data_IF_919289528243
#
_entry.id   IF_919289528243
#
_cell.length_a   1.000
_cell.length_b   1.000
_cell.length_c   1.000
_cell.angle_alpha   90.00
_cell.angle_beta   90.00
_cell.angle_gamma   90.00
#
_symmetry.space_group_name_H-M   'P 1'
#
loop_
_entity.id
_entity.type
_entity.pdbx_description
1 polymer ?
#
# COMPACT_ATOMS: atom_id res chain seq x y z
N UNK A 1 -4.32 -25.26 -12.88
CA UNK A 1 -3.29 -24.97 -14.18
C UNK A 1 -4.11 -25.55 -15.22
N UNK A 2 -4.42 -24.54 -15.92
CA UNK A 2 -5.14 -25.32 -17.50
C UNK A 2 -3.66 -24.89 -18.44
N UNK A 3 -2.76 -26.13 -19.41
CA UNK A 3 -2.44 -25.80 -20.47
C UNK A 3 -3.27 -25.77 -21.70
N UNK A 4 -3.08 -24.74 -21.77
CA UNK A 4 -3.61 -24.39 -23.35
C UNK A 4 -3.79 -22.62 -23.76
N UNK A 5 -4.14 -22.11 -24.93
CA UNK A 5 -4.14 -20.84 -25.32
C UNK A 5 -5.47 -20.46 -24.40
N UNK A 6 -4.98 -18.90 -24.57
CA UNK A 6 -5.78 -17.75 -23.74
C UNK A 6 -7.34 -18.00 -24.85
N UNK A 7 -8.44 -17.71 -24.05
CA UNK A 7 -9.83 -17.69 -24.59
C UNK A 7 -10.40 -16.30 -23.63
N UNK A 8 -10.97 -15.49 -24.77
CA UNK A 8 -11.70 -14.57 -23.97
C UNK A 8 -12.65 -14.78 -22.98
N UNK A 9 -13.14 -16.20 -22.91
CA UNK A 9 -14.25 -16.26 -21.61
C UNK A 9 -13.25 -16.98 -20.83
N UNK A 10 -12.04 -16.67 -20.14
CA UNK A 10 -11.33 -16.64 -19.06
C UNK A 10 -11.33 -15.38 -18.62
N UNK A 11 -11.62 -14.31 -18.86
CA UNK A 11 -12.29 -13.27 -18.33
C UNK A 11 -13.57 -13.23 -17.64
N UNK A 12 -14.12 -13.95 -17.67
CA UNK A 12 -15.73 -14.07 -16.89
C UNK A 12 -15.43 -13.75 -15.56
N UNK A 13 -16.20 -12.97 -14.94
CA UNK A 13 -15.95 -12.56 -13.34
C UNK A 13 -14.96 -12.33 -13.55
N UNK A 14 -13.57 -11.50 -14.02
CA UNK A 14 -12.52 -11.61 -13.67
C UNK A 14 -12.34 -9.74 -13.25
N UNK A 15 -11.73 -9.22 -12.50
CA UNK A 15 -11.69 -8.04 -12.34
C UNK A 15 -10.16 -7.56 -12.45
N UNK A 16 -9.38 -8.34 -12.31
CA UNK A 16 -7.32 -7.77 -12.29
C UNK A 16 -7.23 -9.31 -13.11
N UNK A 17 -5.93 -9.35 -14.25
CA UNK A 17 -5.21 -9.98 -14.68
C UNK A 17 -4.08 -9.61 -14.86
N UNK A 18 -3.04 -10.56 -14.69
CA UNK A 18 -1.67 -10.58 -14.82
C UNK A 18 -1.66 -11.71 -16.05
N UNK A 19 -0.67 -10.57 -17.04
CA UNK A 19 -0.57 -11.53 -18.50
C UNK A 19 1.04 -11.37 -18.53
N UNK A 20 1.45 -12.78 -18.27
CA UNK A 20 3.19 -12.53 -18.83
C UNK A 20 3.33 -13.91 -19.49
N UNK A 21 3.15 -13.36 -21.21
CA UNK A 21 2.87 -14.11 -22.03
C UNK A 21 3.65 -13.29 -23.51
N UNK A 22 3.77 -13.55 -24.55
CA UNK A 22 4.30 -13.36 -25.55
C UNK A 22 3.66 -11.95 -26.05
N UNK A 23 4.37 -10.87 -26.40
CA UNK A 23 3.23 -9.72 -26.82
C UNK A 23 1.79 -9.56 -27.68
N UNK A 24 2.14 -10.60 -28.57
CA UNK A 24 0.93 -10.82 -29.01
C UNK A 24 -0.41 -11.25 -28.48
N UNK A 25 0.19 -12.08 -27.35
CA UNK A 25 -1.14 -12.75 -26.00
C UNK A 25 -1.76 -11.73 -25.30
N UNK A 26 -0.71 -10.81 -25.15
CA UNK A 26 -0.83 -9.81 -23.90
C UNK A 26 -1.51 -9.01 -24.44
N UNK A 27 -1.67 -8.10 -25.92
CA UNK A 27 -2.44 -7.44 -26.57
C UNK A 27 -4.23 -8.15 -27.18
N UNK A 28 -3.93 -9.04 -26.82
CA UNK A 28 -5.42 -9.93 -27.03
C UNK A 28 -5.76 -10.24 -25.93
N UNK A 29 -5.19 -10.34 -24.87
CA UNK A 29 -5.66 -10.24 -23.45
C UNK A 29 -5.74 -8.77 -23.16
N UNK A 30 -5.14 -7.75 -23.14
CA UNK A 30 -5.69 -6.67 -22.90
C UNK A 30 -7.03 -5.79 -24.22
N UNK A 31 -6.99 -6.34 -25.28
CA UNK A 31 -8.07 -6.00 -26.09
C UNK A 31 -9.89 -6.81 -25.43
N UNK A 32 -9.11 -8.16 -25.24
CA UNK A 32 -10.25 -8.79 -24.56
C UNK A 32 -11.16 -7.99 -23.24
N UNK A 33 -9.45 -7.66 -22.49
CA UNK A 33 -10.10 -7.13 -20.80
C UNK A 33 -10.80 -6.35 -20.85
N UNK A 34 -10.37 -4.77 -21.60
CA UNK A 34 -10.69 -3.45 -22.07
C UNK A 34 -12.50 -3.50 -22.29
N UNK A 35 -12.40 -4.32 -22.94
CA UNK A 35 -14.21 -4.73 -23.27
C UNK A 35 -14.68 -4.68 -22.08
N UNK A 36 -14.80 -5.14 -20.68
CA UNK A 36 -15.01 -5.60 -19.85
C UNK A 36 -14.72 -4.95 -18.46
N UNK A 37 -13.77 -3.79 -18.98
CA UNK A 37 -13.33 -2.67 -17.63
C UNK A 37 -12.29 -3.45 -17.01
N UNK A 38 -12.15 -4.84 -16.97
CA UNK A 38 -10.80 -5.62 -16.37
C UNK A 38 -9.04 -4.79 -16.29
N UNK A 39 -8.74 -4.52 -15.09
CA UNK A 39 -7.33 -4.39 -15.34
C UNK A 39 -6.51 -5.37 -15.45
N UNK A 40 -5.80 -4.64 -16.06
CA UNK A 40 -4.56 -5.63 -17.09
C UNK A 40 -3.17 -4.97 -16.43
N UNK A 41 -2.12 -5.90 -16.17
CA UNK A 41 -1.08 -5.91 -15.84
C UNK A 41 -0.38 -6.71 -16.90
N UNK A 42 0.46 -6.14 -17.89
CA UNK A 42 1.09 -6.62 -18.89
C UNK A 42 2.51 -7.23 -18.54
N UNK A 43 3.14 -7.88 -18.21
CA UNK A 43 4.63 -8.41 -17.44
C UNK A 43 5.43 -7.74 -18.68
N UNK A 44 6.65 -6.76 -18.18
CA UNK A 44 7.37 -6.35 -19.51
C UNK A 44 7.21 -5.87 -20.61
N UNK A 45 5.20 -5.93 -21.14
CA UNK A 45 5.07 -4.66 -21.90
C UNK A 45 3.70 -3.16 -21.62
N UNK A 46 4.01 -2.64 -21.32
CA UNK A 46 3.68 -1.74 -20.69
C UNK A 46 2.68 -0.60 -22.33
N UNK A 47 2.86 -0.71 -22.79
CA UNK A 47 1.51 -0.59 -23.98
C UNK A 47 0.10 -1.49 -23.71
N UNK A 48 0.84 -2.59 -23.31
CA UNK A 48 -0.99 -3.41 -23.05
C UNK A 48 -1.16 -3.93 -21.51
N UNK A 49 -0.68 -2.71 -20.70
CA UNK A 49 -1.12 -2.68 -18.95
C UNK A 49 -1.98 -1.31 -19.31
N UNK A 50 -3.51 -1.99 -18.44
CA UNK A 50 -3.49 -0.98 -17.79
C UNK A 50 -3.63 -0.95 -16.43
N UNK A 51 -2.52 -1.66 -15.81
CA UNK A 51 -2.57 -1.51 -14.22
C UNK A 51 -0.65 -1.84 -14.12
N UNK A 52 -0.35 -0.85 -13.52
CA UNK A 52 1.28 -1.36 -13.40
C UNK A 52 1.07 -1.95 -11.90
N UNK A 53 2.18 -2.95 -11.62
CA UNK A 53 2.96 -3.36 -10.04
C UNK A 53 3.55 -2.15 -9.37
N UNK A 54 3.32 -2.07 -8.65
CA UNK A 54 4.46 -1.32 -7.81
C UNK A 54 5.36 -1.67 -6.58
N UNK A 55 6.45 -0.30 -6.21
CA UNK A 55 6.61 -1.38 -5.31
C UNK A 55 5.85 -1.05 -4.00
N UNK A 56 5.34 -1.88 -2.83
CA UNK A 56 4.45 -1.83 -1.51
C UNK A 56 5.30 -1.98 -0.71
N UNK A 57 5.19 -1.86 0.42
CA UNK A 57 5.47 -2.01 1.78
C UNK A 57 4.40 -2.00 2.79
N UNK A 58 4.15 -2.81 3.74
CA UNK A 58 3.31 -2.71 4.68
C UNK A 58 3.72 -3.06 5.86
N UNK A 59 3.41 -2.12 6.94
CA UNK A 59 3.99 -2.37 8.21
C UNK A 59 2.75 -1.74 9.51
N UNK A 60 2.31 -1.92 10.52
CA UNK A 60 1.37 -1.66 11.46
C UNK A 60 0.04 -0.86 11.16
N UNK A 61 -0.30 -2.04 9.79
CA UNK A 61 -1.57 -1.85 8.89
C UNK A 61 -1.69 -0.69 8.53
N UNK A 62 -0.86 -0.11 8.13
CA UNK A 62 -0.75 1.07 6.56
C UNK A 62 -0.13 0.47 5.75
N UNK A 63 -0.64 0.72 4.49
CA UNK A 63 0.38 0.39 3.43
C UNK A 63 0.94 1.73 2.56
N UNK A 64 1.81 1.47 1.93
CA UNK A 64 2.50 2.55 1.10
C UNK A 64 2.74 2.04 -0.08
N UNK A 65 2.18 2.48 -1.24
CA UNK A 65 2.16 1.92 -2.67
C UNK A 65 3.05 2.72 -3.63
N UNK A 66 4.20 2.58 -4.37
CA UNK A 66 4.66 3.33 -4.95
C UNK A 66 5.07 2.81 -6.48
N UNK A 67 4.82 3.98 -7.03
CA UNK A 67 4.77 4.10 -8.85
C UNK A 67 5.45 5.05 -9.59
N UNK A 68 5.86 4.65 -10.54
CA UNK A 68 6.87 5.58 -11.61
C UNK A 68 5.99 5.58 -13.00
N UNK A 69 5.05 4.88 -12.74
CA UNK A 69 3.84 4.16 -14.27
C UNK A 69 4.91 3.54 -15.18
N UNK A 70 5.50 2.64 -14.62
CA UNK A 70 6.31 1.54 -14.61
C UNK A 70 7.48 2.19 -15.55
N UNK A 71 7.98 3.18 -15.53
CA UNK A 71 8.89 3.79 -16.58
C UNK A 71 10.40 3.41 -15.37
N UNK A 72 10.46 3.30 -14.42
CA UNK A 72 11.47 3.32 -13.51
C UNK A 72 11.24 2.36 -12.28
N UNK A 73 10.50 0.83 -12.54
CA UNK A 73 10.72 0.10 -11.12
C UNK A 73 11.89 0.11 -10.29
N UNK A 74 13.24 0.17 -10.60
CA UNK A 74 13.99 -0.40 -9.63
C UNK A 74 14.17 1.82 -8.86
N UNK A 75 13.89 2.25 -9.13
CA UNK A 75 14.01 3.96 -8.64
C UNK A 75 12.33 3.59 -7.65
N UNK A 76 11.54 3.00 -7.99
CA UNK A 76 10.25 2.25 -6.70
C UNK A 76 10.81 1.67 -6.05
N UNK A 77 11.65 0.96 -6.11
CA UNK A 77 12.11 0.06 -5.53
C UNK A 77 12.94 0.62 -4.21
N UNK A 78 13.89 1.45 -4.62
CA UNK A 78 14.89 2.33 -3.84
C UNK A 78 14.16 3.52 -2.58
N UNK A 79 12.85 4.01 -3.25
CA UNK A 79 12.23 4.68 -2.48
C UNK A 79 10.91 4.01 -1.46
N UNK A 80 10.93 2.65 -1.97
CA UNK A 80 10.50 2.13 -1.06
C UNK A 80 11.41 1.38 0.17
N UNK A 81 12.39 1.54 -0.06
CA UNK A 81 13.30 0.89 0.89
C UNK A 81 13.84 2.04 2.24
N UNK A 82 13.68 3.23 1.17
CA UNK A 82 13.93 4.12 2.48
C UNK A 82 12.65 4.77 2.80
N UNK A 83 11.58 4.71 2.81
CA UNK A 83 10.12 4.79 3.40
C UNK A 83 10.07 3.73 4.25
N UNK A 84 10.57 2.00 4.48
CA UNK A 84 10.43 1.20 5.06
C UNK A 84 11.59 1.45 6.47
N UNK A 85 12.56 2.25 6.18
CA UNK A 85 14.41 2.60 6.78
C UNK A 85 13.37 3.54 7.73
N UNK A 86 12.59 4.58 7.21
CA UNK A 86 11.88 6.06 7.79
C UNK A 86 10.28 5.38 8.57
N UNK A 87 9.89 4.40 8.64
CA UNK A 87 8.79 4.44 9.58
C UNK A 87 9.04 3.96 10.76
N UNK A 88 8.52 4.26 11.75
CA UNK A 88 8.58 3.63 12.62
C UNK A 88 8.11 2.42 13.26
N UNK A 89 9.14 1.77 14.31
CA UNK A 89 8.55 0.00 14.13
C UNK A 89 7.72 -0.13 14.85
N UNK A 90 7.44 1.02 16.14
CA UNK A 90 5.92 0.84 16.48
C UNK A 90 4.69 1.30 15.75
N UNK A 91 4.54 1.29 14.59
CA UNK A 91 3.70 2.16 14.23
C UNK A 91 2.18 1.38 13.99
N UNK A 92 2.10 0.04 14.82
CA UNK A 92 1.03 -0.51 15.27
C UNK A 92 0.10 0.26 16.51
N UNK A 93 1.36 0.43 17.47
CA UNK A 93 0.83 1.48 18.20
C UNK A 93 0.12 2.91 17.92
N UNK A 94 0.77 3.53 16.73
CA UNK A 94 0.09 5.04 16.80
C UNK A 94 -1.41 4.47 15.86
N UNK A 95 -1.40 3.46 15.29
CA UNK A 95 -2.54 2.60 14.23
C UNK A 95 -3.53 2.65 15.56
N UNK A 96 -2.91 2.01 16.72
CA UNK A 96 -4.10 1.91 17.53
C UNK A 96 -4.79 2.50 18.17
N UNK A 97 -3.66 3.75 18.24
CA UNK A 97 -3.87 5.14 19.32
C UNK A 97 -4.75 5.89 18.19
N UNK A 98 -4.49 6.10 17.06
CA UNK A 98 -5.88 6.45 15.82
C UNK A 98 -6.68 5.48 15.71
N UNK A 99 -7.14 4.90 15.83
CA UNK A 99 -8.44 3.62 15.72
C UNK A 99 -9.31 4.20 16.77
N UNK A 100 -8.43 4.51 18.25
CA UNK A 100 -9.15 4.85 19.36
C UNK A 100 -9.82 6.10 19.43
N UNK A 101 -8.95 6.88 18.70
CA UNK A 101 -8.95 8.51 18.97
C UNK A 101 -10.48 8.77 17.87
N UNK A 102 -10.67 8.00 16.50
CA UNK A 102 -11.91 8.43 16.03
C UNK A 102 -12.57 7.93 16.61
N UNK A 103 -12.77 6.78 16.87
CA UNK A 103 -14.30 6.19 17.44
C UNK A 103 -14.58 6.99 18.86
N UNK A 104 -13.95 7.76 19.31
CA UNK A 104 -14.70 8.62 20.98
C UNK A 104 -15.05 9.77 19.97
N UNK A 105 -14.39 10.49 18.57
CA UNK A 105 -14.40 11.87 18.10
C UNK A 105 -16.18 11.46 17.24
N UNK A 106 -16.00 10.25 16.72
CA UNK A 106 -17.61 9.79 16.23
C UNK A 106 -18.54 9.64 17.06
N UNK A 107 -18.16 8.99 18.87
CA UNK A 107 -19.35 9.44 19.91
C UNK A 107 -19.32 10.42 20.27
N UNK A 108 -18.45 11.56 20.83
CA UNK A 108 -18.74 13.07 20.87
C UNK A 108 -19.21 13.92 19.60
N UNK A 109 -19.35 13.44 18.95
CA UNK A 109 -19.64 14.43 17.58
C UNK A 109 -18.56 15.78 17.67
N UNK A 110 -17.27 14.92 17.38
CA UNK A 110 -15.72 16.13 17.05
C UNK A 110 -16.08 16.78 15.33
N UNK A 111 -15.66 17.86 15.68
CA UNK A 111 -16.05 18.43 13.95
C UNK A 111 -14.58 18.00 13.14
N UNK A 112 -14.65 17.56 11.81
CA UNK A 112 -13.53 16.96 10.97
C UNK A 112 -12.41 17.64 11.18
N UNK A 113 -12.44 18.87 11.20
CA UNK A 113 -11.52 19.96 10.97
C UNK A 113 -10.17 19.92 12.53
N UNK A 114 -10.38 19.62 13.28
CA UNK A 114 -10.17 19.59 14.82
C UNK A 114 -9.64 18.06 14.99
N UNK A 115 -9.58 17.13 14.20
CA UNK A 115 -9.71 15.81 14.10
C UNK A 115 -7.85 15.21 13.95
N UNK A 116 -7.18 16.52 12.82
CA UNK A 116 -6.09 16.37 12.35
C UNK A 116 -5.14 16.18 13.73
N UNK A 117 -5.34 18.30 14.29
CA UNK A 117 -4.62 18.59 15.10
C UNK A 117 -4.50 17.65 16.53
N UNK A 118 -5.71 17.21 16.84
CA UNK A 118 -5.98 16.03 18.20
C UNK A 118 -5.03 14.65 17.78
N UNK A 119 -4.87 14.36 16.47
CA UNK A 119 -3.70 13.26 16.09
C UNK A 119 -2.98 13.56 16.52
N UNK A 120 -2.57 14.28 15.95
CA UNK A 120 -1.10 14.71 16.38
C UNK A 120 -0.62 14.81 17.48
N UNK A 121 -1.39 15.62 18.24
CA UNK A 121 -0.95 16.38 19.59
C UNK A 121 -1.28 14.28 20.37
N UNK A 122 -2.02 13.65 19.95
CA UNK A 122 -2.04 12.38 20.50
C UNK A 122 -0.66 11.72 20.37
N UNK A 123 -0.37 11.36 19.55
CA UNK A 123 0.56 10.86 18.91
C UNK A 123 1.87 11.45 19.08
N UNK A 124 1.98 13.19 19.33
CA UNK A 124 3.44 13.25 20.11
C UNK A 124 3.65 12.77 21.67
N UNK A 125 2.28 12.72 22.21
CA UNK A 125 2.48 12.32 23.57
C UNK A 125 3.02 10.63 23.75
N UNK A 126 2.59 10.00 22.50
CA UNK A 126 2.72 8.95 22.38
C UNK A 126 4.54 8.34 22.19
N UNK A 127 4.95 8.91 21.28
CA UNK A 127 6.00 9.41 20.78
C UNK A 127 7.17 9.72 22.27
N UNK A 128 6.42 10.68 23.06
CA UNK A 128 7.71 11.55 24.15
C UNK A 128 7.28 10.03 25.60
N UNK A 129 6.64 9.74 25.77
CA UNK A 129 6.28 8.73 26.07
C UNK A 129 7.17 7.46 25.99
N UNK A 130 7.69 7.24 25.00
CA UNK A 130 8.16 6.23 25.07
C UNK A 130 9.89 6.42 25.35
N UNK A 131 9.93 7.57 24.27
CA UNK A 131 11.65 7.82 24.47
C UNK A 131 12.08 8.22 26.56
N UNK A 132 10.88 8.60 27.17
CA UNK A 132 11.02 8.19 28.90
C UNK A 132 11.62 7.14 28.99
N UNK A 133 10.46 6.28 28.12
CA UNK A 133 10.61 4.65 29.17
C UNK A 133 12.26 3.76 28.51
N UNK A 134 12.14 4.38 27.51
CA UNK A 134 13.49 4.06 26.85
C UNK A 134 14.60 4.07 27.50
N UNK A 135 14.63 5.77 27.94
CA UNK A 135 15.94 6.13 28.65
C UNK A 135 15.88 5.70 30.53
N UNK A 136 14.87 5.59 30.70
CA UNK A 136 14.40 4.75 32.09
C UNK A 136 15.06 3.67 32.36
N UNK A 137 15.09 2.80 31.22
CA UNK A 137 15.50 1.33 31.13
C UNK A 137 17.42 1.29 31.15
N UNK A 138 17.42 2.20 30.48
CA UNK A 138 19.02 2.37 30.05
C UNK A 138 19.92 3.20 31.61
N UNK A 139 19.39 3.75 32.39
CA UNK A 139 19.47 3.91 33.98
C UNK A 139 19.58 2.85 34.57
N UNK A 140 18.51 1.95 34.47
CA UNK A 140 18.80 0.91 35.45
C UNK A 140 20.05 -0.73 35.46
N UNK A 141 20.60 -0.25 34.01
CA UNK A 141 21.64 -1.37 33.65
C UNK A 141 22.85 -0.90 33.77
N UNK A 142 23.06 0.07 34.87
CA UNK A 142 24.42 0.76 35.07
C UNK A 142 24.79 0.89 36.59
#
# INVERSE_FOLDING_TARGET
VARRPFAPADLEGICYVVSAAPREVNAEVARAAAAHGIFVNAVDDVENASAYAGAMLRRGGVTIALSTDGEAPALAGLLREALEALLPDDLDAWMTCARHSRRRWLADGVPMEQRRPLLLQALVALYERRDDAAAGEGAALR
#
